data_IF_818257437009
#
_entry.id   IF_818257437009
#
_cell.length_a   1.000
_cell.length_b   1.000
_cell.length_c   1.000
_cell.angle_alpha   90.00
_cell.angle_beta   90.00
_cell.angle_gamma   90.00
#
_symmetry.space_group_name_H-M   'P 1'
#
loop_
_entity.id
_entity.type
_entity.pdbx_description
1 polymer ?
#
# COMPACT_ATOMS: atom_id res chain seq x y z
N UNK A 1 -38.80 33.63 38.93
CA UNK A 1 -38.25 33.90 38.22
C UNK A 1 -37.06 32.47 37.85
N UNK A 2 -37.85 31.76 36.85
CA UNK A 2 -36.74 30.22 36.84
C UNK A 2 -36.23 30.24 35.43
N UNK A 3 -34.78 30.06 35.64
CA UNK A 3 -33.44 30.02 34.91
C UNK A 3 -33.87 28.90 33.79
N UNK A 4 -34.20 29.06 32.63
CA UNK A 4 -34.49 28.36 31.41
C UNK A 4 -33.58 28.06 30.52
N UNK A 5 -32.29 28.56 31.15
CA UNK A 5 -30.97 28.40 30.01
C UNK A 5 -30.57 26.74 30.50
N UNK A 6 -30.59 26.18 31.86
CA UNK A 6 -30.03 25.72 32.50
C UNK A 6 -30.88 23.90 31.75
N UNK A 7 -31.96 23.99 31.01
CA UNK A 7 -32.52 22.98 30.31
C UNK A 7 -31.90 22.47 28.82
N UNK A 8 -31.60 23.46 28.31
CA UNK A 8 -30.81 23.24 26.90
C UNK A 8 -29.81 22.69 26.79
N UNK A 9 -28.75 22.76 27.86
CA UNK A 9 -27.68 22.20 28.11
C UNK A 9 -27.75 21.03 28.49
N UNK A 10 -28.39 20.23 29.03
CA UNK A 10 -28.53 18.75 29.34
C UNK A 10 -29.28 18.13 28.15
N UNK A 11 -29.81 18.43 26.98
CA UNK A 11 -30.43 18.11 26.00
C UNK A 11 -29.18 18.02 24.54
N UNK A 12 -28.17 18.59 24.45
CA UNK A 12 -27.31 18.03 23.50
C UNK A 12 -26.38 17.42 23.77
N UNK A 13 -26.02 16.88 24.83
CA UNK A 13 -24.64 15.62 25.09
C UNK A 13 -25.64 14.50 25.47
N UNK A 14 -26.78 13.74 25.26
CA UNK A 14 -27.04 12.63 25.41
C UNK A 14 -27.05 12.21 24.27
N UNK A 15 -26.58 12.33 22.59
CA UNK A 15 -26.70 11.86 21.56
C UNK A 15 -25.52 10.95 21.07
N UNK A 16 -24.84 11.54 21.91
CA UNK A 16 -23.14 10.85 21.59
C UNK A 16 -22.46 9.60 22.12
N UNK A 17 -23.67 8.62 22.53
CA UNK A 17 -22.77 7.67 22.94
C UNK A 17 -24.00 6.94 21.85
N UNK A 18 -23.23 6.10 20.67
CA UNK A 18 -24.19 4.98 20.04
C UNK A 18 -24.26 3.76 21.18
N UNK A 19 -25.54 3.22 21.09
CA UNK A 19 -26.64 2.62 21.92
C UNK A 19 -25.33 1.08 21.89
N UNK A 20 -24.99 0.12 22.84
CA UNK A 20 -24.72 -0.57 22.85
C UNK A 20 -25.55 -1.75 22.30
N UNK A 21 -24.75 -2.21 21.22
CA UNK A 21 -26.51 -3.32 20.39
C UNK A 21 -26.04 -4.26 21.48
N UNK A 22 -27.00 -4.42 22.24
CA UNK A 22 -28.07 -5.54 22.96
C UNK A 22 -27.15 -7.09 22.37
N UNK A 23 -26.40 -7.54 23.93
CA UNK A 23 -26.03 -8.29 23.40
C UNK A 23 -26.62 -10.13 23.85
N UNK A 24 -27.36 -10.06 22.60
CA UNK A 24 -27.66 -11.38 22.21
C UNK A 24 -27.52 -11.80 20.62
N UNK A 25 -26.86 -12.47 21.00
CA UNK A 25 -26.11 -13.41 19.33
C UNK A 25 -25.15 -12.53 19.35
N UNK A 26 -23.89 -12.34 18.99
CA UNK A 26 -22.00 -12.16 18.81
C UNK A 26 -22.29 -11.77 17.39
N UNK A 27 -22.06 -10.66 17.27
CA UNK A 27 -21.60 -9.70 16.01
C UNK A 27 -21.59 -10.70 14.90
N UNK A 28 -23.26 -10.79 14.24
CA UNK A 28 -22.43 -11.50 12.96
C UNK A 28 -21.41 -11.34 11.95
N UNK A 29 -20.55 -11.84 11.56
CA UNK A 29 -19.62 -11.55 10.53
C UNK A 29 -20.68 -11.18 9.56
N UNK A 30 -20.26 -9.40 8.85
CA UNK A 30 -20.98 -9.58 7.96
C UNK A 30 -20.07 -10.04 6.90
N UNK A 31 -20.13 -10.74 6.10
CA UNK A 31 -20.01 -10.77 4.97
C UNK A 31 -19.33 -9.80 3.93
N UNK A 32 -18.11 -9.64 3.08
CA UNK A 32 -18.44 -8.51 2.56
C UNK A 32 -19.18 -8.57 0.99
N UNK A 33 -19.65 -7.10 0.48
CA UNK A 33 -20.70 -7.53 -0.60
C UNK A 33 -20.02 -7.91 -1.47
N UNK A 34 -20.50 -9.17 -2.16
CA UNK A 34 -20.14 -9.47 -3.70
C UNK A 34 -19.55 -8.55 -4.93
N UNK A 35 -19.82 -7.03 -5.16
CA UNK A 35 -19.28 -5.69 -5.92
C UNK A 35 -17.82 -5.92 -5.28
N UNK A 36 -17.93 -6.00 -4.33
CA UNK A 36 -16.53 -5.47 -3.61
C UNK A 36 -15.35 -6.97 -3.11
N UNK A 37 -16.02 -8.04 -3.37
CA UNK A 37 -15.23 -9.37 -3.68
C UNK A 37 -14.32 -9.60 -5.34
N UNK A 38 -15.56 -9.15 -6.06
CA UNK A 38 -15.13 -8.97 -7.41
C UNK A 38 -14.09 -7.53 -7.81
N UNK A 39 -14.41 -6.45 -6.96
CA UNK A 39 -13.42 -5.24 -7.67
C UNK A 39 -12.09 -6.02 -6.72
N UNK A 40 -12.20 -6.36 -6.16
CA UNK A 40 -10.86 -6.96 -5.02
C UNK A 40 -10.07 -8.24 -5.79
N UNK A 41 -11.12 -9.10 -6.25
CA UNK A 41 -10.38 -10.68 -7.24
C UNK A 41 -10.00 -9.51 -8.78
N UNK A 42 -10.73 -9.19 -8.88
CA UNK A 42 -10.36 -8.55 -10.84
C UNK A 42 -9.51 -7.35 -10.62
N UNK A 43 -10.02 -6.19 -10.38
CA UNK A 43 -9.08 -4.91 -10.27
C UNK A 43 -7.62 -5.29 -8.99
N UNK A 44 -7.63 -5.91 -8.20
CA UNK A 44 -5.92 -5.91 -7.62
C UNK A 44 -4.98 -6.35 -8.50
N UNK A 45 -5.31 -7.41 -9.38
CA UNK A 45 -4.26 -7.91 -9.88
C UNK A 45 -4.02 -7.38 -11.24
N UNK A 46 -5.23 -6.61 -11.99
CA UNK A 46 -5.41 -5.92 -12.62
C UNK A 46 -4.44 -4.86 -12.68
N UNK A 47 -4.34 -3.92 -11.83
CA UNK A 47 -3.72 -2.65 -11.14
C UNK A 47 -2.13 -3.40 -10.95
N UNK A 48 -1.83 -4.41 -10.22
CA UNK A 48 -0.44 -4.80 -10.09
C UNK A 48 0.09 -4.92 -10.99
N UNK A 49 -0.76 -5.76 -12.46
CA UNK A 49 -0.11 -6.18 -13.43
C UNK A 49 0.24 -4.87 -13.99
N UNK A 50 -0.93 -3.83 -14.23
CA UNK A 50 -0.43 -2.72 -14.82
C UNK A 50 0.46 -1.89 -14.66
N UNK A 51 1.14 -1.99 -13.02
CA UNK A 51 1.95 -0.75 -12.74
C UNK A 51 3.04 -1.32 -12.25
N UNK A 52 3.56 -3.23 -13.17
CA UNK A 52 4.51 -3.48 -12.89
C UNK A 52 5.46 -2.90 -13.49
N UNK A 53 5.71 -2.02 -14.90
CA UNK A 53 6.89 -1.49 -14.93
C UNK A 53 7.32 -0.20 -13.87
N UNK A 54 6.64 0.71 -12.95
CA UNK A 54 6.58 1.29 -11.84
C UNK A 54 7.46 0.83 -11.08
N UNK A 55 6.67 -0.41 -10.78
CA UNK A 55 7.33 -1.05 -9.81
C UNK A 55 8.84 -1.32 -9.66
N UNK A 56 9.05 -2.19 -11.29
CA UNK A 56 10.49 -2.70 -11.80
C UNK A 56 11.28 -1.58 -11.63
N UNK A 57 10.80 -0.06 -11.46
CA UNK A 57 11.52 0.88 -11.93
C UNK A 57 12.12 1.12 -10.28
N UNK A 58 11.05 0.73 -9.54
CA UNK A 58 11.30 1.01 -7.98
C UNK A 58 12.64 -0.07 -7.32
N UNK A 59 12.25 -1.31 -8.06
CA UNK A 59 13.37 -2.32 -7.52
C UNK A 59 14.64 -1.98 -7.80
N UNK A 60 15.07 -1.48 -9.44
CA UNK A 60 16.09 -1.00 -10.13
C UNK A 60 16.88 0.33 -9.46
N UNK A 61 15.91 1.36 -8.82
CA UNK A 61 15.80 2.42 -8.22
C UNK A 61 17.38 1.59 -7.30
N UNK A 62 17.04 0.60 -6.38
CA UNK A 62 17.56 -0.07 -5.10
C UNK A 62 19.08 -0.78 -5.37
N UNK A 63 19.78 -0.56 -6.83
CA UNK A 63 20.20 -0.98 -7.45
C UNK A 63 21.43 0.35 -8.02
N UNK A 64 20.48 1.07 -7.89
CA UNK A 64 21.23 2.11 -9.05
C UNK A 64 21.19 3.83 -8.70
N UNK A 65 22.04 4.28 -7.81
CA UNK A 65 21.71 5.75 -6.58
C UNK A 65 21.76 6.80 -7.98
N UNK A 66 22.26 6.67 -8.90
CA UNK A 66 22.97 7.97 -9.90
C UNK A 66 22.18 7.87 -10.80
N UNK A 67 20.82 7.18 -11.45
CA UNK A 67 19.80 7.37 -12.44
C UNK A 67 18.75 8.20 -12.09
N UNK A 68 18.05 8.92 -12.62
CA UNK A 68 16.94 9.70 -12.53
C UNK A 68 15.61 8.54 -12.17
N UNK A 69 14.74 9.55 -11.84
CA UNK A 69 13.35 8.30 -11.74
C UNK A 69 12.77 8.16 -12.99
N UNK A 70 13.37 8.81 -14.40
CA UNK A 70 12.68 8.58 -15.52
C UNK A 70 13.46 8.10 -16.37
N UNK A 71 14.78 7.87 -16.05
CA UNK A 71 15.39 6.91 -16.51
C UNK A 71 15.50 5.78 -16.33
N UNK A 72 15.18 5.64 -14.94
CA UNK A 72 14.74 3.91 -14.36
C UNK A 72 13.98 3.10 -14.90
N UNK A 73 13.01 4.47 -15.34
CA UNK A 73 11.57 3.89 -15.69
C UNK A 73 11.41 3.78 -17.28
N UNK A 74 12.63 4.39 -17.48
CA UNK A 74 12.68 4.00 -19.21
C UNK A 74 13.36 2.75 -19.24
N UNK A 75 14.17 2.61 -18.67
CA UNK A 75 15.27 1.31 -18.84
C UNK A 75 14.58 -0.12 -18.19
N UNK A 76 13.15 -0.20 -17.61
CA UNK A 76 12.69 -1.32 -17.99
C UNK A 76 12.07 -1.66 -18.98
N UNK A 77 11.78 -0.67 -20.47
CA UNK A 77 11.34 -0.64 -21.31
C UNK A 77 12.60 -1.20 -22.88
N UNK A 78 14.22 -1.05 -22.22
CA UNK A 78 14.82 -0.94 -22.98
C UNK A 78 15.18 -2.59 -24.21
N UNK A 79 14.82 -3.22 -23.08
CA UNK A 79 14.43 -4.67 -23.90
C UNK A 79 13.38 -4.64 -25.10
N UNK A 80 12.33 -3.42 -25.36
CA UNK A 80 10.78 -3.60 -26.02
C UNK A 80 9.94 -3.39 -25.03
N UNK A 81 8.87 -2.66 -25.42
CA UNK A 81 7.51 -2.31 -24.97
C UNK A 81 7.47 -3.83 -24.23
N UNK A 82 7.18 -4.44 -24.19
CA UNK A 82 6.64 -5.71 -23.62
C UNK A 82 7.45 -5.74 -22.09
N UNK A 83 9.22 -5.53 -22.38
CA UNK A 83 9.65 -5.34 -21.02
C UNK A 83 9.22 -4.89 -20.04
N UNK A 84 8.51 -3.70 -19.58
CA UNK A 84 8.50 -3.42 -18.35
C UNK A 84 7.38 -4.16 -17.98
N UNK A 85 6.84 -5.09 -18.71
CA UNK A 85 5.84 -6.10 -17.72
C UNK A 85 6.72 -7.24 -17.22
N UNK A 86 8.03 -7.78 -17.07
CA UNK A 86 8.97 -8.62 -16.73
C UNK A 86 8.82 -8.91 -15.24
N UNK A 87 8.64 -9.78 -14.95
CA UNK A 87 7.60 -10.61 -13.75
C UNK A 87 6.40 -10.32 -13.15
N UNK A 88 5.46 -9.19 -14.11
CA UNK A 88 4.66 -8.98 -13.59
C UNK A 88 3.79 -9.93 -12.78
N UNK A 89 3.71 -11.24 -13.79
CA UNK A 89 2.41 -12.29 -13.35
C UNK A 89 2.76 -12.63 -11.93
N UNK A 90 3.97 -13.24 -11.99
CA UNK A 90 4.10 -13.65 -10.11
C UNK A 90 3.37 -13.19 -9.48
N UNK A 91 3.26 -11.63 -8.88
CA UNK A 91 2.46 -11.42 -7.79
C UNK A 91 0.92 -10.71 -8.89
N UNK A 92 0.40 -11.29 -9.36
CA UNK A 92 -0.98 -11.06 -9.83
C UNK A 92 -1.73 -12.63 -9.33
N UNK A 93 -1.67 -13.73 -9.16
CA UNK A 93 -2.30 -14.56 -9.00
C UNK A 93 -2.37 -14.23 -7.06
N UNK A 94 -1.08 -14.45 -6.51
CA UNK A 94 -1.65 -14.18 -5.18
C UNK A 94 -2.00 -12.57 -4.36
N UNK A 95 -2.25 -11.61 -5.46
CA UNK A 95 -2.90 -10.12 -5.45
C UNK A 95 -4.61 -10.65 -5.26
N UNK A 96 -5.16 -11.84 -5.58
CA UNK A 96 -6.24 -11.65 -4.94
C UNK A 96 -6.62 -12.05 -3.89
N UNK A 97 -5.80 -12.91 -3.15
CA UNK A 97 -5.96 -12.96 -1.77
C UNK A 97 -5.64 -11.81 -0.69
N UNK A 98 -4.79 -11.39 -0.93
CA UNK A 98 -3.82 -10.34 -0.99
C UNK A 98 -4.92 -9.20 -0.47
N UNK A 99 -5.75 -8.49 -1.75
CA UNK A 99 -6.83 -7.43 -1.54
C UNK A 99 -7.81 -8.04 -0.22
N UNK A 100 -8.41 -9.30 -0.32
CA UNK A 100 -8.94 -10.06 0.48
C UNK A 100 -8.75 -9.87 2.33
N UNK A 101 -7.79 -9.82 2.14
CA UNK A 101 -6.60 -9.58 3.59
C UNK A 101 -6.62 -8.28 3.60
N UNK A 102 -6.06 -7.12 2.43
CA UNK A 102 -6.03 -6.09 3.41
C UNK A 102 -7.70 -4.93 3.86
N UNK A 103 -8.37 -5.98 2.88
CA UNK A 103 -10.02 -5.47 3.26
C UNK A 103 -10.68 -6.13 4.80
N UNK A 104 -11.56 -7.50 3.99
CA UNK A 104 -12.11 -7.98 4.68
C UNK A 104 -11.55 -8.50 6.39
N UNK A 105 -10.62 -9.10 5.48
CA UNK A 105 -9.93 -9.79 6.62
C UNK A 105 -9.29 -9.18 7.77
N UNK A 106 -9.19 -8.00 7.65
CA UNK A 106 -8.86 -6.39 8.33
C UNK A 106 -9.91 -6.07 9.49
N UNK A 107 -10.92 -5.93 8.84
CA UNK A 107 -12.29 -5.56 9.27
C UNK A 107 -12.60 -6.79 10.40
N UNK A 108 -12.57 -7.84 10.04
CA UNK A 108 -12.78 -9.52 10.78
C UNK A 108 -12.04 -9.36 12.21
N UNK A 109 -10.46 -9.08 11.92
CA UNK A 109 -9.77 -8.97 12.83
C UNK A 109 -9.73 -8.12 14.25
N UNK A 110 -10.23 -6.99 13.43
CA UNK A 110 -10.50 -5.52 14.15
C UNK A 110 -12.00 -6.11 15.25
N UNK A 111 -12.87 -6.45 14.32
CA UNK A 111 -13.71 -6.81 15.59
C UNK A 111 -13.58 -8.13 16.26
N UNK A 112 -12.78 -9.09 16.09
CA UNK A 112 -12.59 -10.29 16.65
C UNK A 112 -11.22 -9.83 17.98
N UNK A 113 -10.89 -8.71 17.93
CA UNK A 113 -9.69 -8.40 18.71
C UNK A 113 -9.91 -7.18 19.61
N UNK A 114 -10.45 -6.12 18.73
CA UNK A 114 -11.18 -5.05 19.18
C UNK A 114 -10.53 -3.93 19.58
N UNK A 115 -9.16 -4.29 18.69
CA UNK A 115 -8.10 -3.43 18.49
C UNK A 115 -7.54 -3.10 16.43
N UNK A 116 -7.55 -1.87 16.44
CA UNK A 116 -7.12 -2.06 15.48
C UNK A 116 -5.53 -1.89 14.88
N UNK A 117 -4.73 -1.47 15.60
CA UNK A 117 -3.58 -1.59 15.88
C UNK A 117 -2.99 -3.50 15.92
N UNK A 118 -3.66 -4.33 16.93
CA UNK A 118 -3.42 -5.62 16.56
C UNK A 118 -4.02 -6.13 15.09
N UNK A 119 -4.88 -5.86 14.40
CA UNK A 119 -5.58 -6.06 13.14
C UNK A 119 -4.64 -5.50 12.08
N UNK A 120 -4.12 -4.70 12.26
CA UNK A 120 -2.99 -4.04 11.23
C UNK A 120 -1.70 -5.54 11.20
N UNK A 121 -1.21 -5.84 11.99
CA UNK A 121 -0.08 -6.31 12.52
C UNK A 121 -0.85 -8.06 11.78
N UNK A 122 -1.61 -8.37 12.45
CA UNK A 122 -1.78 -9.66 11.76
C UNK A 122 -2.49 -9.14 10.13
N UNK A 123 -3.24 -8.70 9.71
CA UNK A 123 -3.36 -8.20 8.32
C UNK A 123 -1.86 -8.13 7.62
N UNK A 124 -0.99 -7.53 8.12
CA UNK A 124 0.19 -7.23 7.42
C UNK A 124 1.30 -8.53 7.45
N UNK A 125 1.03 -9.35 8.44
CA UNK A 125 1.91 -10.75 8.53
C UNK A 125 1.44 -11.85 7.58
N UNK A 126 -0.05 -11.89 7.63
CA UNK A 126 -0.80 -12.25 6.46
C UNK A 126 -0.42 -12.61 5.06
N UNK A 127 -0.21 -10.67 4.95
CA UNK A 127 -0.42 -9.75 3.31
C UNK A 127 1.22 -10.96 3.37
N UNK A 128 1.96 -10.30 3.93
CA UNK A 128 3.80 -10.53 3.70
C UNK A 128 3.56 -12.04 3.24
N UNK A 129 2.93 -13.45 4.10
CA UNK A 129 2.93 -14.55 3.99
C UNK A 129 2.73 -14.89 2.46
N UNK A 130 1.54 -14.15 1.91
CA UNK A 130 0.47 -14.56 0.03
C UNK A 130 1.85 -14.03 -0.81
N UNK A 131 2.46 -12.74 0.21
CA UNK A 131 2.60 -11.60 -1.40
C UNK A 131 4.67 -12.03 -1.27
N UNK A 132 5.30 -11.95 -0.56
CA UNK A 132 6.87 -11.85 -0.39
C UNK A 132 7.20 -12.47 -1.02
N UNK A 133 6.72 -14.63 -1.70
CA UNK A 133 7.31 -15.17 -2.41
C UNK A 133 7.69 -14.23 -4.06
N UNK A 134 6.12 -13.98 -4.23
CA UNK A 134 5.69 -13.61 -5.63
C UNK A 134 6.57 -12.29 -5.72
N UNK A 135 6.57 -11.43 -4.92
CA UNK A 135 7.32 -10.10 -5.05
C UNK A 135 8.65 -10.16 -5.02
N UNK A 136 9.52 -11.15 -4.35
CA UNK A 136 11.07 -11.06 -4.12
C UNK A 136 11.20 -11.85 -6.18
N UNK A 137 10.27 -12.97 -6.27
CA UNK A 137 10.46 -12.92 -7.74
C UNK A 137 10.34 -12.40 -8.69
N UNK A 138 9.23 -11.03 -8.71
CA UNK A 138 9.59 -10.45 -9.89
C UNK A 138 10.44 -9.03 -9.87
N UNK A 139 10.79 -9.04 -8.53
CA UNK A 139 12.16 -7.62 -8.12
C UNK A 139 13.55 -8.44 -9.02
N UNK A 140 14.18 -10.00 -8.65
CA UNK A 140 14.68 -10.96 -8.73
C UNK A 140 14.61 -10.78 -10.90
N UNK A 141 13.57 -10.73 -11.18
CA UNK A 141 13.42 -11.30 -12.74
C UNK A 141 13.48 -9.77 -13.08
N UNK A 142 13.21 -8.50 -12.62
CA UNK A 142 13.34 -7.63 -13.26
C UNK A 142 14.81 -6.90 -13.14
N UNK A 143 15.91 -7.26 -12.07
CA UNK A 143 17.12 -6.99 -11.76
C UNK A 143 18.00 -7.82 -13.10
N UNK A 144 17.55 -8.82 -12.86
CA UNK A 144 18.20 -9.94 -13.60
C UNK A 144 18.07 -9.64 -15.20
N UNK A 145 16.96 -9.34 -15.73
CA UNK A 145 16.68 -8.73 -16.94
C UNK A 145 17.55 -7.23 -16.93
N UNK A 146 17.63 -6.43 -16.27
CA UNK A 146 18.38 -5.18 -16.33
C UNK A 146 19.54 -4.84 -16.20
N UNK A 147 20.40 -6.05 -15.75
CA UNK A 147 21.70 -6.84 -15.21
C UNK A 147 22.29 -7.41 -17.00
N UNK A 148 21.26 -8.05 -17.63
CA UNK A 148 21.47 -9.07 -18.72
C UNK A 148 21.74 -7.80 -20.16
N UNK A 149 20.74 -7.04 -19.89
CA UNK A 149 20.66 -5.69 -20.98
C UNK A 149 21.65 -5.00 -20.86
N UNK A 150 22.33 -4.37 -19.53
CA UNK A 150 23.07 -4.05 -19.53
C UNK A 150 25.17 -4.91 -20.05
N UNK A 151 24.92 -5.89 -20.27
CA UNK A 151 25.87 -6.59 -21.06
C UNK A 151 26.68 -7.38 -19.05
N UNK A 152 26.12 -7.32 -18.65
CA UNK A 152 26.36 -7.73 -17.16
C UNK A 152 26.05 -9.12 -16.86
N UNK A 153 26.79 -10.08 -16.36
CA UNK A 153 26.88 -11.13 -15.84
C UNK A 153 26.56 -11.33 -14.36
N UNK A 154 26.27 -10.31 -13.69
CA UNK A 154 25.70 -10.55 -12.47
C UNK A 154 23.88 -10.45 -12.23
N UNK A 155 23.92 -11.84 -11.67
CA UNK A 155 22.49 -12.36 -11.66
C UNK A 155 22.12 -12.79 -10.35
N UNK A 156 21.25 -12.62 -9.79
CA UNK A 156 20.59 -13.44 -8.26
C UNK A 156 19.65 -14.53 -8.52
N UNK A 157 20.01 -15.42 -8.03
CA UNK A 157 18.92 -16.37 -8.25
C UNK A 157 17.86 -16.43 -7.88
N UNK A 158 16.47 -16.98 -8.85
CA UNK A 158 15.21 -16.98 -8.35
C UNK A 158 14.44 -17.48 -7.51
N UNK A 159 13.58 -16.77 -6.86
CA UNK A 159 13.19 -17.19 -5.73
C UNK A 159 11.71 -17.96 -5.91
N UNK A 160 11.34 -19.21 -5.01
CA UNK A 160 10.12 -20.02 -5.44
C UNK A 160 9.08 -19.29 -5.11
N UNK A 161 8.51 -19.12 -5.43
CA UNK A 161 7.53 -17.65 -5.42
C UNK A 161 5.99 -18.53 -4.64
N UNK A 162 6.30 -19.83 -4.08
CA UNK A 162 5.52 -20.46 -3.13
C UNK A 162 6.03 -20.33 -1.40
N UNK A 163 7.33 -20.25 -1.32
CA UNK A 163 8.07 -19.76 -0.42
C UNK A 163 7.75 -18.76 0.60
N UNK A 164 6.96 -18.37 1.82
CA UNK A 164 6.14 -17.50 1.92
C UNK A 164 7.18 -16.56 3.13
N UNK A 165 8.64 -17.03 2.64
CA UNK A 165 9.81 -16.49 3.78
C UNK A 165 11.07 -16.46 2.34
N UNK A 166 11.94 -15.41 2.90
CA UNK A 166 13.07 -15.13 2.33
C UNK A 166 13.95 -13.96 2.59
N UNK A 167 14.84 -13.50 1.75
CA UNK A 167 15.44 -12.34 1.72
C UNK A 167 15.18 -10.98 2.08
N UNK A 168 15.23 -10.14 3.22
CA UNK A 168 14.28 -9.19 3.83
C UNK A 168 13.11 -9.47 4.18
N UNK A 169 12.89 -10.49 4.47
CA UNK A 169 11.39 -10.78 5.19
C UNK A 169 10.79 -9.85 6.10
N UNK A 170 12.50 -9.71 7.37
CA UNK A 170 11.31 -8.68 8.40
C UNK A 170 11.00 -7.04 8.06
N UNK A 171 11.89 -6.57 7.22
CA UNK A 171 11.72 -5.29 6.22
C UNK A 171 10.56 -5.54 5.08
N UNK A 172 10.31 -6.81 4.79
CA UNK A 172 8.80 -6.61 3.93
C UNK A 172 7.89 -6.31 5.19
N UNK A 173 7.36 -7.34 5.70
CA UNK A 173 6.48 -7.43 6.96
C UNK A 173 6.44 -5.35 7.74
N UNK A 174 7.86 -4.96 8.32
CA UNK A 174 7.60 -3.56 8.92
C UNK A 174 6.85 -2.54 7.46
N UNK A 175 7.02 -3.05 6.75
CA UNK A 175 6.63 -2.26 5.07
C UNK A 175 5.35 -2.30 4.77
N UNK A 176 5.17 -3.57 5.49
CA UNK A 176 3.20 -3.85 5.09
C UNK A 176 2.70 -3.46 6.10
N UNK A 177 3.43 -3.43 7.38
CA UNK A 177 2.72 -2.89 8.43
C UNK A 177 2.50 -0.99 8.73
N UNK A 178 3.79 -0.47 8.01
CA UNK A 178 3.51 0.98 7.99
C UNK A 178 2.42 1.79 7.00
N UNK A 179 2.51 0.61 5.89
CA UNK A 179 1.58 0.79 4.56
C UNK A 179 0.30 0.36 4.73
N UNK A 180 -0.15 -0.34 5.90
CA UNK A 180 -1.48 -0.55 6.25
C UNK A 180 -1.73 0.38 7.59
N UNK A 181 -0.81 0.83 8.11
CA UNK A 181 -1.03 1.82 8.90
C UNK A 181 -1.81 3.02 8.76
N UNK A 182 -1.09 3.39 7.40
CA UNK A 182 -1.49 4.87 6.38
C UNK A 182 -2.92 4.76 6.50
N UNK A 183 -3.62 3.41 5.75
CA UNK A 183 -4.61 3.20 5.01
C UNK A 183 -6.02 3.47 6.48
N UNK A 184 -5.66 2.01 7.46
CA UNK A 184 -6.40 2.07 8.47
C UNK A 184 -6.19 2.75 9.68
N UNK A 185 -5.47 3.56 10.32
CA UNK A 185 -5.07 3.78 11.42
C UNK A 185 -4.54 5.32 11.10
N UNK A 186 -4.13 5.76 10.02
CA UNK A 186 -3.87 7.80 9.88
C UNK A 186 -4.92 8.19 8.97
N UNK A 187 -5.90 7.41 8.09
CA UNK A 187 -6.59 8.09 7.25
C UNK A 187 -7.69 9.07 8.41
N UNK A 188 -8.13 8.27 9.13
CA UNK A 188 -9.13 8.87 9.81
C UNK A 188 -8.92 10.40 10.80
N UNK A 189 -7.50 10.91 11.46
CA UNK A 189 -6.44 11.80 11.92
C UNK A 189 -6.51 12.86 10.42
N UNK A 190 -6.18 12.20 9.06
CA UNK A 190 -6.00 13.07 8.05
C UNK A 190 -7.15 13.67 7.50
N UNK A 191 -8.64 12.83 7.49
CA UNK A 191 -9.67 13.86 7.14
C UNK A 191 -9.97 14.67 8.30
N UNK A 192 -9.81 14.34 9.51
CA UNK A 192 -10.45 15.12 10.73
C UNK A 192 -9.62 16.81 10.63
N UNK A 193 -7.94 16.92 10.12
CA UNK A 193 -7.41 17.81 9.71
C UNK A 193 -7.77 18.09 8.71
N UNK A 194 -8.35 17.83 7.62
CA UNK A 194 -8.77 18.36 6.65
C UNK A 194 -9.75 18.68 6.44
N UNK A 195 -10.62 18.28 7.22
CA UNK A 195 -12.18 18.96 7.59
C UNK A 195 -11.63 20.55 8.72
N UNK A 196 -11.01 20.02 9.23
CA UNK A 196 -10.48 21.69 10.16
C UNK A 196 -9.90 22.63 9.08
N UNK A 197 -9.05 22.34 8.66
CA UNK A 197 -8.34 23.53 7.48
C UNK A 197 -9.63 23.83 6.81
N UNK A 198 -10.25 23.22 5.79
CA UNK A 198 -11.21 23.86 5.35
C UNK A 198 -12.61 24.56 6.22
N UNK A 199 -12.87 24.12 7.21
CA UNK A 199 -13.43 25.44 8.28
C UNK A 199 -12.95 26.57 8.22
N UNK A 200 -11.24 26.85 8.76
CA UNK A 200 -10.07 27.86 8.94
C UNK A 200 -10.43 28.27 7.36
N UNK A 201 -10.26 27.56 6.56
CA UNK A 201 -10.39 28.30 5.18
C UNK A 201 -11.61 28.95 4.21
N UNK A 202 -12.51 28.95 5.28
CA UNK A 202 -14.22 29.10 4.98
C UNK A 202 -14.29 28.42 3.15
N UNK A 203 -13.76 27.10 2.89
CA UNK A 203 -14.09 26.33 1.58
C UNK A 203 -14.87 25.07 2.45
N UNK A 204 -16.04 24.95 1.76
CA UNK A 204 -16.69 24.08 1.22
C UNK A 204 -16.52 22.90 0.82
N UNK A 205 -16.04 22.30 1.21
CA UNK A 205 -15.93 20.73 0.19
C UNK A 205 -16.73 19.58 0.24
N UNK A 206 -17.22 19.13 -0.96
CA UNK A 206 -17.88 17.74 -0.73
C UNK A 206 -17.99 17.24 -0.04
N UNK A 207 -18.28 16.21 0.59
CA UNK A 207 -17.98 14.97 1.64
C UNK A 207 -17.13 13.95 0.67
N UNK A 208 -17.66 13.21 -0.20
CA UNK A 208 -16.84 12.76 -1.62
C UNK A 208 -15.48 12.78 -1.56
N UNK A 209 -15.43 14.68 -2.33
CA UNK A 209 -13.86 14.91 -2.31
C UNK A 209 -13.31 15.23 -0.96
N UNK A 210 -13.65 15.73 0.19
CA UNK A 210 -12.79 15.10 1.33
C UNK A 210 -12.41 14.18 2.06
N UNK A 211 -13.49 13.73 2.04
CA UNK A 211 -12.85 11.45 2.24
C UNK A 211 -11.83 11.25 1.92
N UNK A 212 -11.82 11.27 0.11
CA UNK A 212 -10.80 11.41 -0.81
C UNK A 212 -9.15 11.72 -0.95
N UNK A 213 -9.99 13.00 -0.82
CA UNK A 213 -8.25 13.99 0.03
C UNK A 213 -7.92 13.54 0.66
N UNK A 214 -8.64 13.25 2.15
CA UNK A 214 -8.38 12.64 3.58
C UNK A 214 -7.01 11.24 3.32
N UNK A 215 -8.01 10.32 2.36
CA UNK A 215 -7.24 8.78 2.16
C UNK A 215 -5.89 9.06 1.36
N UNK A 216 -6.56 10.05 0.02
CA UNK A 216 -4.84 10.75 -0.45
C UNK A 216 -3.67 11.13 -0.01
N UNK A 217 -3.93 11.71 1.17
CA UNK A 217 -2.88 11.97 1.80
C UNK A 217 -2.59 11.47 3.18
N UNK A 218 -3.50 10.41 3.49
CA UNK A 218 -2.40 9.37 4.33
C UNK A 218 -2.13 8.61 3.61
N UNK A 219 -2.52 7.77 2.56
CA UNK A 219 -1.46 6.91 2.02
C UNK A 219 -0.23 7.61 1.14
N UNK A 220 -0.66 8.67 1.49
CA UNK A 220 1.16 9.45 0.38
C UNK A 220 1.91 9.45 1.65
N UNK A 221 1.37 9.47 3.13
CA UNK A 221 2.50 9.66 3.95
C UNK A 221 2.75 8.03 4.65
N UNK A 222 2.00 7.61 4.46
CA UNK A 222 2.32 6.16 4.48
C UNK A 222 3.37 5.00 3.51
N UNK A 223 2.92 6.02 2.25
CA UNK A 223 4.05 5.41 0.97
C UNK A 223 5.67 6.18 1.46
N UNK A 224 5.33 7.58 2.05
CA UNK A 224 6.86 8.08 2.66
C UNK A 224 7.74 7.37 3.63
N UNK A 225 6.62 6.64 4.32
CA UNK A 225 6.95 6.26 5.79
C UNK A 225 7.44 4.89 5.14
N UNK A 226 6.74 4.00 4.41
CA UNK A 226 7.24 3.00 4.37
C UNK A 226 8.02 2.60 2.86
N UNK A 227 8.47 4.28 2.77
CA UNK A 227 9.42 4.18 1.07
C UNK A 227 11.25 3.13 1.88
N UNK A 228 12.03 3.80 2.81
CA UNK A 228 12.99 3.26 3.26
C UNK A 228 12.98 1.58 3.58
N UNK A 229 11.67 0.95 3.89
CA UNK A 229 11.65 -0.56 3.85
C UNK A 229 11.38 -0.92 2.63
N UNK A 230 10.51 -0.41 1.79
CA UNK A 230 10.56 -1.01 0.00
C UNK A 230 11.91 -1.10 -0.31
N UNK A 231 12.57 0.04 -0.30
CA UNK A 231 14.16 0.15 -0.66
C UNK A 231 15.05 -0.78 -0.06
N UNK A 232 14.93 -1.06 1.57
CA UNK A 232 15.70 -1.82 1.76
C UNK A 232 15.53 -3.71 1.71
N UNK A 233 13.80 -3.47 1.32
CA UNK A 233 13.96 -4.88 0.79
C UNK A 233 14.12 -4.94 -0.59
N UNK A 234 14.25 -4.40 -1.80
CA UNK A 234 14.26 -4.60 -3.17
C UNK A 234 15.81 -5.05 -2.64
N UNK A 235 16.93 -3.92 -2.61
CA UNK A 235 18.01 -4.22 -2.22
C UNK A 235 18.48 -5.82 -1.51
N UNK A 236 18.02 -5.71 -0.51
CA UNK A 236 18.02 -7.51 -0.20
C UNK A 236 17.71 -8.67 -0.70
N UNK A 237 16.46 -8.20 -1.63
CA UNK A 237 16.40 -9.33 -2.58
C UNK A 237 17.08 -9.73 -4.38
N UNK A 238 17.74 -8.69 -4.04
CA UNK A 238 18.55 -8.07 -5.32
C UNK A 238 20.20 -8.13 -5.04
N UNK A 239 20.61 -8.08 -3.78
CA UNK A 239 21.66 -8.26 -3.76
C UNK A 239 22.45 -8.98 -3.16
N UNK A 240 23.48 -9.86 -4.24
CA UNK A 240 24.13 -10.69 -3.67
C UNK A 240 24.81 -10.92 -2.83
N UNK A 241 25.80 -9.54 -2.12
CA UNK A 241 26.39 -9.77 -1.41
C UNK A 241 25.68 -9.53 -0.04
N UNK A 242 24.00 -8.65 -0.11
CA UNK A 242 23.27 -9.29 1.22
C UNK A 242 22.80 -10.75 1.46
N UNK A 243 22.75 -11.59 0.44
CA UNK A 243 22.38 -12.87 0.56
C UNK A 243 23.40 -14.17 0.64
N UNK A 244 24.68 -13.79 0.67
CA UNK A 244 26.05 -14.67 0.99
C UNK A 244 26.00 -13.96 2.69
N UNK A 245 25.97 -12.78 3.11
CA UNK A 245 26.31 -12.55 4.34
C UNK A 245 25.66 -13.20 5.48
N UNK A 246 25.94 -13.26 6.14
CA UNK A 246 25.75 -14.00 7.91
C UNK A 246 24.78 -12.73 8.60
N UNK A 247 24.20 -13.35 9.26
CA UNK A 247 23.27 -12.13 9.99
C UNK A 247 23.67 -10.74 10.77
N UNK A 248 24.84 -10.79 10.92
CA UNK A 248 24.55 -9.47 11.77
C UNK A 248 25.77 -8.08 10.13
N UNK A 249 26.42 -9.45 9.15
CA UNK A 249 26.68 -8.98 7.60
C UNK A 249 25.00 -8.27 7.16
N UNK A 250 24.29 -9.46 6.83
CA UNK A 250 22.93 -8.19 6.22
C UNK A 250 22.44 -6.98 7.37
N UNK A 251 22.57 -7.24 8.80
CA UNK A 251 21.84 -5.63 9.22
C UNK A 251 22.91 -4.89 8.75
N UNK A 252 24.61 -4.62 8.91
CA UNK A 252 25.79 -4.11 8.27
C UNK A 252 25.36 -3.84 6.85
N UNK A 253 24.70 -4.97 5.67
CA UNK A 253 24.50 -4.39 4.81
C UNK A 253 23.25 -3.31 4.61
N UNK A 254 22.41 -3.45 5.05
CA UNK A 254 21.18 -2.44 4.94
C UNK A 254 21.63 -0.86 5.42
N UNK A 255 22.30 -1.40 6.75
CA UNK A 255 22.79 0.18 6.92
C UNK A 255 23.98 0.61 5.97
N UNK A 256 25.02 0.43 5.78
CA UNK A 256 25.18 0.48 4.57
C UNK A 256 24.87 1.40 3.27
N UNK A 257 24.03 0.17 3.03
CA UNK A 257 22.82 0.77 1.70
C UNK A 257 22.45 1.95 2.27
N UNK A 258 21.88 1.78 3.33
CA UNK A 258 20.89 3.56 3.38
C UNK A 258 21.93 4.51 3.73
N UNK A 259 23.01 4.34 4.39
CA UNK A 259 23.85 5.41 4.53
C UNK A 259 24.51 5.83 3.41
N UNK A 260 25.07 5.15 2.35
CA UNK A 260 25.55 5.44 0.85
C UNK A 260 24.40 6.15 -0.18
N UNK A 261 23.19 5.69 0.27
CA UNK A 261 22.36 6.02 -0.80
C UNK A 261 21.19 7.11 -0.48
N UNK A 262 21.73 7.74 0.99
CA UNK A 262 20.53 8.26 1.14
C UNK A 262 21.36 9.56 1.99
N UNK A 263 22.32 9.48 2.87
CA UNK A 263 23.23 10.53 3.40
C UNK A 263 24.18 10.97 2.22
N UNK A 264 24.78 12.17 2.38
CA UNK A 264 25.85 12.95 2.10
C UNK A 264 27.01 13.25 2.94
N UNK A 265 28.39 12.73 2.97
CA UNK A 265 29.24 12.65 4.03
C UNK A 265 30.12 14.13 3.65
N UNK A 266 30.54 14.87 4.47
CA UNK A 266 31.81 15.72 3.83
C UNK A 266 33.09 14.73 3.84
N UNK A 267 34.56 15.36 3.51
CA UNK A 267 35.72 14.77 3.80
C UNK A 267 36.01 14.42 4.99
N UNK A 268 35.32 14.71 6.26
CA UNK A 268 35.49 15.03 7.51
C UNK A 268 34.77 13.61 7.66
N UNK A 269 34.26 12.68 7.13
CA UNK A 269 32.62 11.82 7.39
C UNK A 269 31.91 12.23 8.41
N UNK A 270 31.69 13.41 8.53
CA UNK A 270 30.11 14.05 8.96
C UNK A 270 29.24 14.11 8.18
N UNK A 271 28.14 13.90 8.50
CA UNK A 271 26.71 14.08 7.70
C UNK A 271 26.46 15.77 7.32
N UNK A 272 26.31 16.25 5.68
CA UNK A 272 26.32 17.80 6.00
C UNK A 272 24.48 17.82 5.20
N UNK A 273 24.25 16.27 5.27
CA UNK A 273 22.64 16.41 4.12
C UNK A 273 21.85 15.24 4.21
N UNK A 274 21.63 15.61 3.36
CA UNK A 274 20.33 14.11 2.53
C UNK A 274 20.77 14.36 1.09
N UNK A 275 20.94 12.85 0.36
CA UNK A 275 20.97 12.91 -1.19
C UNK A 275 19.74 13.00 -2.10
N UNK A 276 19.75 13.74 -3.26
CA UNK A 276 18.97 13.66 -3.96
C UNK A 276 17.94 12.35 -4.27
N UNK A 277 19.01 11.20 -4.07
CA UNK A 277 18.69 9.61 -4.07
C UNK A 277 17.06 9.29 -3.28
N UNK A 278 17.09 10.18 -2.09
CA UNK A 278 16.30 9.80 -1.44
C UNK A 278 15.03 10.79 -1.72
N UNK A 279 14.91 12.04 -1.93
CA UNK A 279 13.63 12.57 -2.92
C UNK A 279 13.56 11.56 -4.47
N UNK A 280 14.24 11.21 -5.18
CA UNK A 280 13.85 10.30 -6.11
C UNK A 280 12.92 8.93 -5.50
N UNK A 281 13.78 8.57 -4.57
CA UNK A 281 13.09 7.29 -4.41
C UNK A 281 11.78 6.98 -3.66
N UNK A 282 11.21 8.42 -2.84
CA UNK A 282 10.25 8.87 -2.66
C UNK A 282 9.03 9.59 -3.29
N UNK A 283 9.75 10.25 -4.82
CA UNK A 283 8.76 10.19 -5.34
C UNK A 283 8.08 9.50 -6.33
N UNK A 284 9.35 8.13 -6.36
CA UNK A 284 8.72 7.18 -7.40
C UNK A 284 7.56 5.88 -6.29
N UNK A 285 7.90 6.16 -5.29
CA UNK A 285 7.23 4.96 -4.14
C UNK A 285 5.55 6.09 -4.13
N UNK A 286 5.92 7.25 -4.11
CA UNK A 286 4.50 8.04 -3.89
C UNK A 286 3.58 7.71 -5.46
N UNK A 287 4.56 7.79 -6.22
CA UNK A 287 3.92 7.72 -7.57
C UNK A 287 3.26 6.09 -7.92
N UNK A 288 3.89 5.63 -7.56
CA UNK A 288 3.52 3.96 -7.16
C UNK A 288 2.26 3.89 -6.53
N UNK A 289 2.02 3.90 -5.57
CA UNK A 289 1.61 4.29 -4.83
C UNK A 289 0.10 4.48 -4.62
N UNK A 290 0.29 6.12 -5.03
CA UNK A 290 -1.41 6.67 -5.38
C UNK A 290 -1.40 5.90 -6.49
N UNK A 291 -1.29 5.99 -7.78
CA UNK A 291 -1.64 5.37 -9.07
C UNK A 291 -2.44 4.05 -8.74
N UNK A 292 -1.53 3.29 -8.09
CA UNK A 292 -2.17 1.87 -7.57
C UNK A 292 -3.48 2.30 -6.77
N UNK A 293 -3.74 2.63 -5.52
CA UNK A 293 -4.48 2.96 -4.76
C UNK A 293 -5.90 3.63 -5.69
N UNK A 294 -5.55 5.05 -6.14
CA UNK A 294 -6.49 5.68 -7.18
C UNK A 294 -7.10 5.12 -8.20
N UNK A 295 -6.10 3.98 -8.39
CA UNK A 295 -6.94 3.24 -9.88
C UNK A 295 -7.49 2.10 -9.59
N UNK A 296 -7.50 1.42 -8.54
CA UNK A 296 -8.24 0.21 -7.73
C UNK A 296 -9.61 1.21 -6.75
N UNK A 297 -9.36 2.35 -6.25
CA UNK A 297 -10.82 3.04 -6.16
C UNK A 297 -11.88 2.98 -7.28
N UNK A 298 -11.17 3.88 -8.22
CA UNK A 298 -11.60 3.77 -9.08
C UNK A 298 -12.57 2.62 -9.94
N UNK A 299 -11.78 1.53 -10.01
CA UNK A 299 -12.48 -0.11 -10.21
C UNK A 299 -13.63 -0.49 -9.05
N UNK A 300 -12.92 -0.08 -7.72
CA UNK A 300 -14.23 -0.90 -7.00
C UNK A 300 -15.46 0.25 -7.17
N UNK A 301 -15.26 1.25 -7.50
CA UNK A 301 -16.69 2.60 -7.60
C UNK A 301 -17.36 1.78 -8.92
N UNK A 302 -16.72 1.59 -9.81
CA UNK A 302 -17.24 0.94 -11.47
C UNK A 302 -18.31 -0.04 -10.85
N UNK A 303 -17.39 -1.33 -10.16
CA UNK A 303 -18.17 -2.49 -9.74
C UNK A 303 -19.67 -2.23 -9.43
N UNK A 304 -19.38 -1.03 -8.01
CA UNK A 304 -20.94 -0.86 -6.76
C UNK A 304 -21.38 -0.46 -7.72
N UNK A 305 -21.21 0.52 -8.70
CA UNK A 305 -21.79 1.08 -9.44
C UNK A 305 -22.87 0.31 -10.52
N UNK A 306 -22.27 -0.48 -10.86
CA UNK A 306 -22.65 -1.65 -12.12
C UNK A 306 -23.93 -2.67 -10.94
N UNK A 307 -23.19 -3.10 -9.85
CA UNK A 307 -24.35 -3.94 -9.00
C UNK A 307 -25.79 -3.02 -8.38
N UNK A 308 -25.54 -1.46 -7.68
CA UNK A 308 -26.76 -1.18 -8.22
C UNK A 308 -27.62 -0.76 -8.67
N UNK A 309 -26.92 -0.70 -10.31
CA UNK A 309 -27.80 -0.24 -11.56
C UNK A 309 -28.09 -1.48 -12.00
N UNK A 310 -27.54 -2.92 -11.83
CA UNK A 310 -28.73 -4.07 -12.05
C UNK A 310 -29.65 -4.30 -11.29
N UNK A 311 -29.68 -4.05 -9.79
CA UNK A 311 -30.82 -4.47 -8.59
C UNK A 311 -31.75 -3.04 -9.18
N UNK A 312 -31.90 -2.09 -9.11
CA UNK A 312 -32.47 -0.65 -9.69
C UNK A 312 -33.36 -1.60 -11.29
N UNK A 313 -32.66 -2.18 -12.01
CA UNK A 313 -33.38 -2.47 -13.59
C UNK A 313 -34.01 -4.02 -13.04
N UNK A 314 -33.57 -4.86 -11.92
CA UNK A 314 -34.69 -5.78 -11.60
C UNK A 314 -35.46 -5.19 -10.90
N UNK A 315 -35.28 -4.44 -9.66
CA UNK A 315 -36.48 -3.59 -9.21
C UNK A 315 -37.96 -2.84 -10.21
N UNK A 316 -36.94 -2.52 -10.96
CA UNK A 316 -38.00 -1.83 -12.06
C UNK A 316 -38.57 -2.64 -13.15
N UNK A 317 -38.06 -4.02 -13.68
CA UNK A 317 -38.73 -4.56 -14.08
C UNK A 317 -40.19 -5.77 -13.10
N UNK A 318 -39.70 -5.90 -11.85
CA UNK A 318 -40.62 -6.83 -11.07
C UNK A 318 -41.60 -5.57 -10.40
N UNK A 319 -41.57 -4.27 -10.51
CA UNK A 319 -42.57 -3.11 -10.34
C UNK A 319 -43.46 -3.17 -11.85
N UNK A 320 -43.01 -3.53 -13.02
CA UNK A 320 -43.86 -3.03 -14.16
C UNK A 320 -44.66 -4.39 -14.65
N UNK A 321 -44.23 -5.69 -13.31
CA UNK A 321 -45.21 -7.01 -13.64
C UNK A 321 -46.55 -7.04 -12.60
N UNK A 322 -46.78 -6.32 -11.66
CA UNK A 322 -47.45 -5.61 -10.76
C UNK A 322 -48.40 -5.24 -11.40
#
# INVERSE_FOLDING_TARGET
MVDRDSELRSRCFRRCCPRRPSAACGPGVKFPEAPLILAGAFGGPFCIFLYTPLRNALTLASQNAESSAWQLYCSTFEGGFSSGWTGGFAPVLPSCPQFCVMGPLFHFFKEALGSAVLAVLLSALAETTISIGSQTLNAQMAFNRDQRNAGSDVQVPLWNPLIPYGPGTVVHVTRNIVALSGIRIFSKPCQAALRWAARMLHIELPEGVRLFLGDFVASLGAAVLSAPFNQLYNFAVTSQAYMDAGPTGKVTAMMGFLMENYLVFNGDGEVVGLSSTLARDLCMRCAYVATLYTTFSAIERLFVFLAESRKRRRNGKAKAAE
#
